data_IF_224516843767
#
_entry.id   IF_224516843767
#
_cell.length_a   1.000
_cell.length_b   1.000
_cell.length_c   1.000
_cell.angle_alpha   90.00
_cell.angle_beta   90.00
_cell.angle_gamma   90.00
#
_symmetry.space_group_name_H-M   'P 1'
#
loop_
_entity.id
_entity.type
_entity.pdbx_description
1 polymer ?
#
# COMPACT_ATOMS: atom_id res chain seq x y z
N UNK A 1 9.00 3.52 -15.86
CA UNK A 1 9.20 2.18 -15.86
C UNK A 1 8.27 2.34 -14.24
N UNK A 2 6.79 2.01 -14.24
CA UNK A 2 6.24 1.85 -13.28
C UNK A 2 6.08 0.59 -12.42
N UNK A 3 6.46 0.60 -10.63
CA UNK A 3 6.47 -0.11 -9.90
C UNK A 3 4.75 -0.45 -9.72
N UNK A 4 4.23 -1.12 -10.57
CA UNK A 4 3.36 -1.83 -9.96
C UNK A 4 3.18 -3.00 -9.23
N UNK A 5 3.31 -2.66 -7.81
CA UNK A 5 2.85 -4.05 -6.55
C UNK A 5 1.54 -4.46 -7.40
N UNK A 6 1.86 -5.24 -8.22
CA UNK A 6 0.54 -6.37 -8.93
C UNK A 6 0.20 -7.91 -8.03
N UNK A 7 1.06 -7.52 -7.20
CA UNK A 7 0.83 -8.74 -6.02
C UNK A 7 -0.92 -8.87 -5.30
N UNK A 8 -1.11 -7.42 -5.08
CA UNK A 8 -2.47 -7.19 -4.67
C UNK A 8 -3.68 -7.49 -4.68
N UNK A 9 -3.32 -7.52 -6.53
CA UNK A 9 -4.74 -6.95 -7.37
C UNK A 9 -5.11 -8.86 -8.50
N UNK A 10 -5.99 -9.22 -8.12
CA UNK A 10 -6.60 -10.54 -8.52
C UNK A 10 -6.35 -11.49 -8.14
N UNK A 11 -5.81 -12.34 -8.96
CA UNK A 11 -5.14 -13.82 -8.37
C UNK A 11 -4.13 -13.81 -8.90
N UNK A 12 -3.13 -12.43 -8.77
CA UNK A 12 -1.64 -12.39 -9.39
C UNK A 12 -1.29 -12.85 -8.29
N UNK A 13 -1.07 -13.05 -6.89
CA UNK A 13 -0.51 -13.82 -5.93
C UNK A 13 -0.44 -14.78 -5.62
N UNK A 14 -1.41 -15.91 -5.85
CA UNK A 14 -1.91 -16.94 -6.72
C UNK A 14 -0.81 -17.97 -7.74
N UNK A 15 -1.03 -16.56 -8.73
CA UNK A 15 -0.08 -17.09 -9.94
C UNK A 15 1.21 -17.52 -9.80
N UNK A 16 1.72 -16.45 -9.09
CA UNK A 16 3.14 -16.55 -8.49
C UNK A 16 3.48 -17.33 -7.85
N UNK A 17 2.54 -18.09 -6.87
CA UNK A 17 3.00 -19.23 -6.37
C UNK A 17 3.00 -20.40 -6.59
N UNK A 18 1.65 -20.59 -7.57
CA UNK A 18 1.68 -22.05 -8.58
C UNK A 18 2.47 -21.99 -9.54
N UNK A 19 3.11 -20.89 -10.18
CA UNK A 19 4.08 -20.85 -11.19
C UNK A 19 5.50 -21.59 -10.49
N UNK A 20 5.55 -21.17 -9.56
CA UNK A 20 6.97 -21.69 -8.44
C UNK A 20 6.81 -22.91 -8.31
N UNK A 21 5.80 -24.08 -8.35
CA UNK A 21 5.66 -25.38 -7.85
C UNK A 21 4.27 -25.22 -5.99
N UNK A 22 4.42 -24.10 -5.83
CA UNK A 22 3.29 -23.89 -4.73
C UNK A 22 2.41 -25.15 -5.13
N UNK A 23 1.71 -26.15 -3.97
CA UNK A 23 0.41 -26.19 -4.25
C UNK A 23 -0.28 -26.08 -2.72
N UNK A 24 -1.85 -26.26 -3.10
CA UNK A 24 -2.32 -25.69 -2.09
C UNK A 24 -2.22 -24.60 -1.21
N UNK A 25 -2.82 -23.86 -2.56
CA UNK A 25 -2.69 -21.83 -2.49
C UNK A 25 -4.07 -21.67 -2.43
N UNK A 26 -4.20 -21.07 -0.66
CA UNK A 26 -5.51 -20.23 -0.35
C UNK A 26 -4.59 -18.60 -0.12
N UNK A 27 -5.55 -17.87 -0.96
CA UNK A 27 -5.96 -16.95 -0.39
C UNK A 27 -6.67 -16.02 0.52
N UNK A 28 -6.64 -15.14 1.51
CA UNK A 28 -7.56 -14.70 2.36
C UNK A 28 -7.13 -12.87 1.89
N UNK A 29 -8.21 -12.74 2.32
CA UNK A 29 -7.96 -11.07 1.59
C UNK A 29 -8.54 -10.51 3.05
N UNK A 30 -7.56 -9.31 3.84
CA UNK A 30 -8.23 -8.66 4.92
C UNK A 30 -8.73 -7.16 4.37
N UNK A 31 -10.01 -6.55 4.75
CA UNK A 31 -10.33 -5.02 4.44
C UNK A 31 -9.91 -5.16 5.72
N UNK A 32 -9.52 -4.00 5.83
CA UNK A 32 -8.68 -3.30 7.28
C UNK A 32 -9.09 -1.83 7.00
N UNK A 33 -8.89 -1.02 8.22
CA UNK A 33 -9.28 0.61 8.22
C UNK A 33 -7.46 0.76 8.66
N UNK A 34 -7.00 1.51 7.90
CA UNK A 34 -5.31 2.41 8.54
C UNK A 34 -5.98 3.26 9.11
N UNK A 35 -5.51 3.71 10.30
CA UNK A 35 -5.60 5.10 10.98
C UNK A 35 -4.40 5.66 11.29
N UNK A 36 -4.76 7.27 10.87
CA UNK A 36 -3.29 7.38 11.18
C UNK A 36 -3.91 8.99 11.93
N UNK A 37 -2.84 9.22 13.03
CA UNK A 37 -3.70 10.22 14.24
C UNK A 37 -3.04 11.43 13.47
N UNK A 38 -2.43 11.49 11.91
CA UNK A 38 -2.28 13.20 11.94
C UNK A 38 -1.85 12.76 9.88
N UNK A 39 -1.83 13.81 9.87
CA UNK A 39 -1.63 13.97 7.74
C UNK A 39 0.10 13.52 8.19
N UNK A 40 0.55 13.86 8.48
CA UNK A 40 2.10 13.72 8.67
C UNK A 40 2.06 11.98 9.23
N UNK A 41 1.83 11.71 10.01
CA UNK A 41 1.41 10.44 9.73
C UNK A 41 1.18 9.31 8.37
N UNK A 42 -0.10 9.59 7.77
CA UNK A 42 0.12 9.11 6.59
C UNK A 42 1.05 9.48 5.80
N UNK A 43 1.80 10.88 5.83
CA UNK A 43 2.68 11.16 4.56
C UNK A 43 3.65 10.05 4.89
N UNK A 44 4.38 9.45 6.03
CA UNK A 44 5.31 8.86 6.57
C UNK A 44 5.03 7.83 6.18
N UNK A 45 4.15 7.32 6.59
CA UNK A 45 3.14 5.70 6.07
C UNK A 45 3.30 5.45 4.29
N UNK A 46 3.15 6.49 3.40
CA UNK A 46 3.24 6.31 2.12
C UNK A 46 4.20 6.80 1.60
N UNK A 47 5.27 7.49 1.92
CA UNK A 47 6.24 7.62 1.23
C UNK A 47 7.59 7.25 1.92
N UNK A 48 7.77 6.67 3.32
CA UNK A 48 9.23 6.42 3.83
C UNK A 48 9.12 4.78 3.70
N UNK A 49 7.98 4.10 3.81
CA UNK A 49 7.87 2.79 3.57
C UNK A 49 7.68 1.80 2.36
N UNK A 50 7.13 2.33 1.78
CA UNK A 50 6.51 2.04 0.61
C UNK A 50 7.01 1.32 -0.76
N UNK A 51 6.22 1.11 -2.23
CA UNK A 51 7.11 0.72 -3.27
C UNK A 51 7.32 2.16 -3.69
N UNK A 52 6.90 3.40 -3.38
CA UNK A 52 6.84 4.95 -3.81
C UNK A 52 8.36 5.39 -3.31
N UNK A 53 8.70 4.84 -1.88
CA UNK A 53 10.08 5.35 -1.21
C UNK A 53 11.44 5.60 -1.95
N UNK A 54 11.34 4.71 -3.02
CA UNK A 54 12.71 5.04 -3.74
C UNK A 54 12.36 6.24 -4.79
N UNK A 55 11.10 6.23 -4.90
CA UNK A 55 10.92 7.36 -5.95
C UNK A 55 11.18 8.71 -5.57
N UNK A 56 10.17 8.50 -4.28
CA UNK A 56 10.46 9.52 -3.48
C UNK A 56 11.44 10.54 -2.75
N UNK A 57 12.66 9.31 -2.70
CA UNK A 57 13.90 9.80 -2.27
C UNK A 57 14.91 10.90 -3.48
N UNK A 58 14.21 10.52 -4.51
CA UNK A 58 14.75 11.40 -5.86
C UNK A 58 14.47 12.80 -5.99
N UNK A 59 13.06 12.97 -5.20
CA UNK A 59 12.10 14.19 -5.73
C UNK A 59 13.44 15.41 -4.79
N UNK A 60 13.26 16.62 -5.28
CA UNK A 60 13.60 17.96 -4.45
C UNK A 60 12.81 18.09 -3.33
N UNK A 61 13.05 19.15 -2.89
CA UNK A 61 12.03 19.18 -1.21
C UNK A 61 10.98 20.32 -1.88
N UNK A 62 10.40 20.87 -2.89
CA UNK A 62 9.50 21.22 -3.57
C UNK A 62 8.61 20.28 -3.91
N UNK A 63 8.88 19.87 -4.84
CA UNK A 63 8.26 18.92 -4.94
C UNK A 63 7.87 17.52 -4.21
N UNK A 64 8.95 17.05 -3.28
CA UNK A 64 8.53 16.26 -1.56
C UNK A 64 7.15 17.23 -1.02
N UNK A 65 6.92 18.78 -0.89
CA UNK A 65 6.09 19.47 -0.46
C UNK A 65 4.34 19.23 -1.52
N UNK A 66 4.82 19.43 -2.61
CA UNK A 66 3.41 19.10 -3.50
C UNK A 66 3.07 17.91 -3.39
N UNK A 67 3.67 16.91 -3.38
CA UNK A 67 3.22 15.38 -3.60
C UNK A 67 2.66 15.20 -2.01
N UNK A 68 3.50 15.71 -0.84
CA UNK A 68 2.52 15.93 0.38
C UNK A 68 1.36 16.55 0.38
N UNK A 69 1.03 17.69 0.49
CA UNK A 69 -0.28 18.10 -0.18
C UNK A 69 -0.90 17.68 -0.60
N UNK A 70 -0.69 17.10 -2.04
CA UNK A 70 -2.07 16.78 -2.72
C UNK A 70 -2.49 15.49 -2.13
N UNK A 71 -1.35 14.59 -1.41
CA UNK A 71 -1.61 13.20 -1.06
C UNK A 71 -2.53 13.66 -0.03
N UNK A 72 -2.37 14.30 0.71
CA UNK A 72 -3.14 14.61 2.33
C UNK A 72 -4.73 15.53 1.66
N UNK A 73 -4.67 16.36 -0.02
CA UNK A 73 -6.12 16.26 0.14
C UNK A 73 -6.95 15.32 -0.88
N UNK A 74 -6.37 14.12 -1.14
CA UNK A 74 -6.87 12.95 -1.47
C UNK A 74 -7.54 12.39 -0.42
N UNK A 75 -6.72 12.55 0.96
CA UNK A 75 -7.73 11.88 2.11
C UNK A 75 -8.24 12.72 3.05
N UNK A 76 -8.46 14.23 2.62
CA UNK A 76 -10.08 14.53 3.36
C UNK A 76 -11.13 13.64 3.53
N UNK A 77 -11.19 13.11 2.69
CA UNK A 77 -12.73 12.56 2.41
C UNK A 77 -12.79 11.03 3.64
N UNK A 78 -11.96 10.86 4.34
CA UNK A 78 -11.47 10.06 5.47
C UNK A 78 -10.74 10.22 6.79
N UNK A 79 -10.83 11.61 6.79
CA UNK A 79 -10.66 12.46 8.04
C UNK A 79 -11.86 12.55 8.31
N UNK A 80 -12.04 12.15 10.31
CA UNK A 80 -13.12 11.89 11.13
C UNK A 80 -13.26 13.16 11.96
N UNK A 81 -12.57 14.13 11.90
CA UNK A 81 -12.28 14.79 12.60
C UNK A 81 -11.10 14.61 13.54
N UNK A 82 -10.91 13.76 13.98
CA UNK A 82 -9.37 13.38 14.84
C UNK A 82 -7.92 12.91 13.86
N UNK A 83 -8.45 11.93 12.87
CA UNK A 83 -7.62 10.93 12.53
C UNK A 83 -8.04 10.74 11.08
N UNK A 84 -6.94 10.30 10.29
CA UNK A 84 -7.27 9.88 8.77
C UNK A 84 -7.95 8.26 8.58
N UNK A 85 -9.42 7.94 8.56
CA UNK A 85 -9.58 6.54 8.70
C UNK A 85 -9.50 5.95 7.34
N UNK A 86 -8.32 5.26 6.42
CA UNK A 86 -8.13 5.02 5.33
C UNK A 86 -8.20 3.79 5.08
N UNK A 87 -9.49 3.26 4.03
CA UNK A 87 -9.42 1.81 3.71
C UNK A 87 -8.04 1.14 2.83
N UNK A 88 -7.91 0.14 3.81
CA UNK A 88 -6.67 -0.74 3.28
C UNK A 88 -7.01 -1.86 3.13
N UNK A 89 -6.57 -2.92 2.47
CA UNK A 89 -6.36 -4.20 1.96
C UNK A 89 -5.12 -5.36 2.24
N UNK A 90 -5.27 -6.43 3.04
CA UNK A 90 -3.99 -6.81 2.68
C UNK A 90 -4.03 -8.38 2.23
N UNK A 91 -3.66 -8.70 1.42
CA UNK A 91 -3.80 -9.50 0.79
C UNK A 91 -2.24 -10.85 1.12
N UNK A 92 -3.34 -12.29 1.65
CA UNK A 92 -2.43 -12.91 2.43
C UNK A 92 -2.91 -14.64 1.75
N UNK A 93 -1.14 -15.24 1.43
CA UNK A 93 -1.34 -16.13 0.70
C UNK A 93 -0.55 -17.03 1.68
N UNK A 94 -1.41 -18.43 1.63
CA UNK A 94 -0.84 -20.06 2.71
C UNK A 94 -0.44 -20.72 1.24
N UNK A 95 0.36 -21.71 1.36
CA UNK A 95 0.86 -22.54 0.05
C UNK A 95 1.57 -23.79 0.86
N UNK A 96 1.53 -24.87 0.22
CA UNK A 96 2.52 -26.09 0.75
C UNK A 96 3.47 -26.43 -0.76
N UNK A 97 4.88 -26.38 -0.33
CA UNK A 97 5.81 -26.96 -1.42
C UNK A 97 6.37 -28.19 -0.60
N UNK A 98 6.09 -29.27 -1.39
CA UNK A 98 6.76 -30.81 -1.08
C UNK A 98 7.57 -30.74 -2.21
#
# INVERSE_FOLDING_TARGET
>A
MSALIAAGTGDSLKFALERVGFKSVEIKRLSVTLDFGSGEAACEAAFLGGPVSLAYDRFDEGTRKQVKSEYLESLKNYYDGSSYKVPGEFVIATACKR
#
